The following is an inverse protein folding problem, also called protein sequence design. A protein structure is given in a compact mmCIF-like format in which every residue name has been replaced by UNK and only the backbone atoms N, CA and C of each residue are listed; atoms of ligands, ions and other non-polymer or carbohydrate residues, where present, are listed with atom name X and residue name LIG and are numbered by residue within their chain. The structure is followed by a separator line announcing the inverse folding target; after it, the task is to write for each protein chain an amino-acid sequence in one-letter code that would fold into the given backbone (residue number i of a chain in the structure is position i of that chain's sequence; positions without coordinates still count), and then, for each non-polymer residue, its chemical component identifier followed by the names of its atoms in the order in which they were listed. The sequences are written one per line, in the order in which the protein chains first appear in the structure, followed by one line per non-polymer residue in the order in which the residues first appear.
data_IF_216405328739
#
_entry.id   IF_216405328739
#
_cell.length_a   1.000
_cell.length_b   1.000
_cell.length_c   1.000
_cell.angle_alpha   90.00
_cell.angle_beta   90.00
_cell.angle_gamma   90.00
#
_symmetry.space_group_name_H-M   'P 1'
#
loop_
_entity.id
_entity.type
_entity.pdbx_description
1 polymer ?
#
# COMPACT_ATOMS: atom_id res chain seq x y z
N UNK A 1 3.26 7.10 -7.25
CA UNK A 1 3.47 6.27 -5.67
C UNK A 1 4.71 6.65 -5.11
N UNK A 2 6.08 6.91 -5.56
CA UNK A 2 7.51 7.13 -4.73
C UNK A 2 7.76 8.42 -4.51
N UNK A 3 7.27 9.61 -5.14
CA UNK A 3 7.61 11.29 -4.70
C UNK A 3 6.24 11.55 -4.06
N UNK A 4 5.40 10.98 -4.34
CA UNK A 4 3.91 11.14 -3.32
C UNK A 4 4.95 10.89 -1.69
N UNK A 5 5.12 9.83 -1.78
CA UNK A 5 5.80 9.40 -0.67
C UNK A 5 6.82 10.68 0.06
N UNK A 6 7.82 10.49 -0.94
CA UNK A 6 8.65 11.56 -0.69
C UNK A 6 7.61 13.18 0.34
N UNK A 7 6.78 13.11 -0.88
CA UNK A 7 5.95 14.67 0.04
C UNK A 7 5.11 14.72 1.18
N UNK A 8 4.48 12.82 1.16
CA UNK A 8 3.75 13.10 2.75
C UNK A 8 4.79 12.64 3.82
N UNK A 9 6.05 12.78 3.89
CA UNK A 9 7.19 12.33 4.84
C UNK A 9 7.85 14.07 4.85
N UNK A 10 8.06 14.81 3.82
CA UNK A 10 8.35 16.33 3.64
C UNK A 10 7.19 16.84 3.17
N UNK A 11 5.76 17.43 4.18
CA UNK A 11 4.51 18.36 3.75
C UNK A 11 5.08 19.39 3.29
N UNK A 12 6.23 20.27 3.95
CA UNK A 12 6.47 21.44 3.95
C UNK A 12 7.63 21.55 2.57
N UNK A 13 8.25 20.43 2.06
CA UNK A 13 9.48 20.62 1.16
C UNK A 13 8.34 20.65 -0.04
N UNK A 14 9.07 21.46 -1.52
CA UNK A 14 9.18 21.15 -2.80
C UNK A 14 9.56 19.98 -3.05
N UNK A 15 8.68 18.80 -3.25
CA UNK A 15 9.50 17.28 -4.29
C UNK A 15 8.61 17.76 -5.42
N UNK A 16 9.91 17.59 -6.16
CA UNK A 16 9.52 17.65 -7.68
C UNK A 16 9.64 15.81 -8.36
N UNK A 17 8.65 15.85 -9.34
CA UNK A 17 8.49 14.96 -10.35
C UNK A 17 8.93 15.02 -12.00
N UNK A 18 10.19 14.82 -12.37
CA UNK A 18 10.59 15.45 -13.86
C UNK A 18 8.84 15.18 -14.94
N UNK A 19 8.92 14.23 -14.88
CA UNK A 19 7.80 13.49 -15.59
C UNK A 19 6.50 13.12 -15.24
N UNK A 20 5.29 13.69 -15.08
CA UNK A 20 4.27 13.25 -14.57
C UNK A 20 3.12 11.94 -15.09
N UNK A 21 4.15 11.07 -16.23
CA UNK A 21 3.51 9.81 -16.52
C UNK A 21 4.53 8.72 -16.02
N UNK A 22 5.69 9.24 -15.11
CA UNK A 22 6.71 8.17 -14.80
C UNK A 22 5.50 7.43 -13.45
N UNK A 23 4.52 6.57 -13.92
CA UNK A 23 3.78 5.82 -13.16
C UNK A 23 4.18 4.17 -12.84
N UNK A 24 3.29 3.45 -12.17
CA UNK A 24 3.70 2.04 -12.67
C UNK A 24 2.62 1.45 -12.70
N UNK A 25 2.43 0.60 -13.49
CA UNK A 25 0.83 -0.57 -13.72
C UNK A 25 0.07 -1.20 -12.42
N UNK A 26 1.26 -1.89 -11.72
CA UNK A 26 0.99 -2.48 -10.68
C UNK A 26 0.36 -1.39 -9.15
N UNK A 27 0.40 -0.03 -8.62
CA UNK A 27 -0.10 0.86 -8.68
C UNK A 27 -1.32 0.99 -9.04
N UNK A 28 -1.60 1.27 -10.22
CA UNK A 28 -2.95 1.75 -11.25
C UNK A 28 -3.82 0.13 -11.34
N UNK A 29 -3.24 -0.70 -10.72
CA UNK A 29 -4.27 -2.12 -10.34
C UNK A 29 -5.05 -2.20 -9.33
N UNK A 30 -4.84 -1.42 -7.80
CA UNK A 30 -5.24 -1.40 -6.76
C UNK A 30 -6.29 0.08 -6.66
N UNK A 31 -6.65 0.59 -7.28
CA UNK A 31 -7.64 1.47 -7.13
C UNK A 31 -8.38 1.54 -6.17
N UNK A 32 -8.13 2.89 -5.20
CA UNK A 32 -8.78 3.25 -3.89
C UNK A 32 -10.15 2.42 -3.30
N UNK A 33 -10.54 3.21 -4.42
CA UNK A 33 -12.20 3.03 -4.59
C UNK A 33 -13.06 1.18 -4.00
N UNK A 34 -12.02 0.57 -5.00
CA UNK A 34 -12.18 -0.70 -4.91
C UNK A 34 -11.55 -1.44 -3.57
N UNK A 35 -10.82 -0.87 -3.12
CA UNK A 35 -10.29 -1.46 -1.91
C UNK A 35 -10.92 -0.90 -0.86
N UNK A 36 -11.54 0.28 -1.00
CA UNK A 36 -12.77 0.77 0.27
C UNK A 36 -13.76 -0.30 0.25
N UNK A 37 -14.33 -0.51 -1.07
CA UNK A 37 -15.61 -1.11 -0.63
C UNK A 37 -15.27 -2.70 -0.56
N UNK A 38 -14.01 -2.91 -0.66
CA UNK A 38 -13.70 -4.33 0.05
C UNK A 38 -13.35 -4.60 1.46
N UNK A 39 -12.56 -3.61 1.74
CA UNK A 39 -12.45 -3.20 3.33
C UNK A 39 -13.90 -3.31 4.25
N UNK A 40 -15.57 -2.18 3.35
CA UNK A 40 -16.62 -2.19 3.56
C UNK A 40 -17.15 -3.40 3.80
N UNK A 41 -17.13 -4.10 3.11
CA UNK A 41 -17.78 -5.68 3.23
C UNK A 41 -16.81 -6.64 3.95
N UNK A 42 -15.75 -6.35 4.13
CA UNK A 42 -14.91 -6.90 5.26
C UNK A 42 -14.65 -6.41 6.99
N UNK A 43 -15.36 -6.08 7.63
CA UNK A 43 -15.14 -5.35 8.46
C UNK A 43 -13.69 -5.60 9.27
N UNK A 44 -12.95 -5.48 9.81
CA UNK A 44 -11.96 -5.48 10.38
C UNK A 44 -10.55 -6.57 9.74
N UNK A 45 -10.22 -6.65 8.85
CA UNK A 45 -9.19 -6.80 7.73
C UNK A 45 -8.05 -5.53 8.04
N UNK A 46 -7.28 -6.73 8.24
CA UNK A 46 -5.75 -5.45 8.66
C UNK A 46 -5.67 -5.39 7.14
N UNK A 47 -4.88 -4.42 6.66
CA UNK A 47 -4.72 -4.09 5.15
C UNK A 47 -2.78 -3.75 5.29
N UNK A 48 -2.05 -4.56 4.77
CA UNK A 48 -0.26 -4.34 4.07
C UNK A 48 -0.63 -3.69 2.76
N UNK A 49 -0.13 -2.87 2.71
CA UNK A 49 0.02 -1.95 1.52
C UNK A 49 1.59 -1.89 1.05
N UNK A 50 2.18 -2.77 -0.19
CA UNK A 50 2.98 -2.38 -0.64
C UNK A 50 3.11 -1.10 -1.07
N UNK A 51 4.28 -0.43 -0.71
CA UNK A 51 4.89 0.94 -0.89
C UNK A 51 4.18 1.30 -2.83
N UNK A 52 4.78 0.44 -3.86
CA UNK A 52 4.41 0.59 -5.19
C UNK A 52 2.71 0.88 -5.10
N UNK A 53 1.74 1.80 -4.18
CA UNK A 53 0.46 2.13 -4.50
C UNK A 53 -0.04 3.57 -4.30
N UNK A 54 -0.97 3.97 -4.71
CA UNK A 54 -1.46 5.26 -4.44
C UNK A 54 -1.31 5.98 -3.25
N UNK A 55 -1.17 7.36 -3.53
CA UNK A 55 -1.41 8.13 -1.72
C UNK A 55 -2.90 7.75 -1.27
N UNK A 56 -3.67 7.59 -1.52
CA UNK A 56 -5.59 7.19 -1.54
C UNK A 56 -5.38 5.97 -1.04
N UNK A 57 -4.25 4.99 -1.30
CA UNK A 57 -4.61 3.60 -1.03
C UNK A 57 -3.98 3.59 0.22
N UNK A 58 -3.14 4.22 0.14
CA UNK A 58 -1.84 4.44 1.80
C UNK A 58 -2.94 4.92 2.98
N UNK A 59 -3.77 5.72 2.30
CA UNK A 59 -4.80 6.23 3.80
C UNK A 59 -5.31 5.81 4.11
N UNK A 60 -5.77 4.43 2.91
CA UNK A 60 -6.73 3.63 3.53
C UNK A 60 -6.17 2.27 4.45
N UNK A 61 -4.88 1.98 4.26
CA UNK A 61 -3.91 1.03 4.47
C UNK A 61 -3.56 0.80 6.06
N UNK A 62 -3.67 -0.17 6.97
CA UNK A 62 -3.07 -0.25 8.23
C UNK A 62 -1.58 0.07 8.57
N UNK A 63 -1.25 -0.36 7.51
CA UNK A 63 0.49 0.06 6.87
C UNK A 63 1.42 -0.95 6.01
N UNK A 64 2.50 0.55 6.23
CA UNK A 64 3.21 0.22 4.66
C UNK A 64 3.88 -0.87 4.48
N UNK A 65 3.97 -1.68 3.53
CA UNK A 65 5.90 -2.35 3.43
C UNK A 65 6.51 -2.40 1.80
N UNK A 66 7.67 -2.51 2.17
CA UNK A 66 8.39 -2.74 0.84
C UNK A 66 8.76 -4.24 0.84
N UNK A 67 9.47 -4.68 -0.50
CA UNK A 67 9.94 -6.25 -0.44
C UNK A 67 11.22 -6.41 0.17
N UNK A 68 11.82 -5.05 0.73
CA UNK A 68 12.63 -5.54 1.64
C UNK A 68 12.62 -5.80 3.45
N UNK A 69 10.98 -5.48 3.12
CA UNK A 69 10.82 -5.34 4.80
C UNK A 69 9.16 -6.46 4.94
N UNK A 70 8.49 -6.76 3.79
CA UNK A 70 7.54 -7.31 3.93
C UNK A 70 7.39 -8.46 4.41
N UNK A 71 8.18 -9.58 4.78
CA UNK A 71 8.08 -10.35 5.63
C UNK A 71 7.65 -10.21 7.21
N UNK A 72 8.89 -8.79 7.89
CA UNK A 72 8.65 -8.62 8.84
C UNK A 72 7.38 -8.00 9.32
N UNK A 73 6.77 -7.35 8.43
CA UNK A 73 5.60 -6.42 8.53
C UNK A 73 4.61 -7.67 8.45
N UNK A 74 4.56 -8.48 8.19
CA UNK A 74 3.89 -10.01 8.12
C UNK A 74 3.26 -10.43 9.51
N UNK A 75 4.93 -11.28 9.80
CA UNK A 75 5.02 -11.54 11.00
C UNK A 75 4.45 -10.67 12.35
N UNK A 76 4.70 -9.59 12.00
CA UNK A 76 4.49 -8.53 13.12
C UNK A 76 2.98 -8.24 12.85
N UNK A 77 2.27 -8.56 12.49
CA UNK A 77 0.70 -8.25 11.95
C UNK A 77 -0.30 -9.11 12.82
N UNK A 78 -1.46 -8.40 13.56
CA UNK A 78 -2.07 -9.01 14.82
C UNK A 78 -2.27 -10.65 13.88
N UNK A 79 -3.04 -11.30 15.04
CA UNK A 79 -2.62 -12.91 14.51
C UNK A 79 -4.38 -12.78 14.86
N UNK A 80 -5.21 -12.11 14.98
CA UNK A 80 -6.69 -12.63 15.53
C UNK A 80 -7.43 -11.62 14.77
N UNK A 81 -6.62 -11.21 13.11
CA UNK A 81 -7.59 -10.39 12.17
C UNK A 81 -6.82 -11.47 10.87
N UNK A 82 -7.83 -11.40 9.74
CA UNK A 82 -7.54 -11.93 8.22
C UNK A 82 -6.39 -10.39 8.19
N UNK A 83 -5.63 -10.65 6.83
CA UNK A 83 -4.63 -10.12 6.48
C UNK A 83 -5.32 -9.81 5.03
N UNK A 84 -5.13 -8.85 4.36
CA UNK A 84 -5.37 -8.58 3.11
C UNK A 84 -3.95 -7.97 2.60
N UNK A 85 -3.54 -8.62 1.85
CA UNK A 85 -1.83 -7.98 0.83
C UNK A 85 -2.52 -6.99 -0.38
N UNK A 86 -2.17 -5.70 -0.51
CA UNK A 86 -1.83 -4.94 -2.17
C UNK A 86 -0.93 -4.55 -2.44
N UNK A 87 -1.21 -4.02 -3.69
CA UNK A 87 -1.71 -4.67 -4.74
C UNK A 87 -0.74 -6.18 -5.26
N UNK A 88 0.21 -6.47 -4.87
CA UNK A 88 1.13 -7.33 -5.64
C UNK A 88 0.67 -8.53 -5.14
N UNK A 89 0.58 -9.53 -5.84
CA UNK A 89 -0.27 -10.69 -5.03
C UNK A 89 0.39 -11.69 -5.04
N UNK A 90 1.80 -11.69 -6.29
CA UNK A 90 2.89 -12.41 -5.88
C UNK A 90 3.69 -12.52 -4.31
N UNK A 91 4.05 -11.04 -4.05
CA UNK A 91 4.50 -10.26 -2.99
C UNK A 91 3.74 -11.07 -1.90
N UNK A 92 2.72 -10.80 -2.07
CA UNK A 92 1.68 -11.23 -1.28
C UNK A 92 1.51 -12.19 -0.39
N UNK A 93 1.72 -13.77 -1.61
CA UNK A 93 1.43 -14.95 -1.78
C UNK A 93 3.03 -15.65 -0.99
N UNK A 94 3.65 -14.78 -1.21
CA UNK A 94 4.74 -15.47 -0.66
C UNK A 94 5.14 -15.08 0.60
N UNK A 95 4.47 -13.66 1.41
CA UNK A 95 4.84 -13.73 2.60
C UNK A 95 3.73 -14.03 3.80
N UNK A 96 2.25 -14.37 2.99
CA UNK A 96 0.99 -14.51 3.72
C UNK A 96 0.94 -16.23 3.70
#
# INVERSE_FOLDING_TARGET
FMAETAKILNPDKLVLLPDRNAGCSLEESCPAAQLKAFQDANPGIYTIAYINCSADVKALSDVICTSGNAMKIVEAAPKDRDLLFVPDENLGSWVI
#
